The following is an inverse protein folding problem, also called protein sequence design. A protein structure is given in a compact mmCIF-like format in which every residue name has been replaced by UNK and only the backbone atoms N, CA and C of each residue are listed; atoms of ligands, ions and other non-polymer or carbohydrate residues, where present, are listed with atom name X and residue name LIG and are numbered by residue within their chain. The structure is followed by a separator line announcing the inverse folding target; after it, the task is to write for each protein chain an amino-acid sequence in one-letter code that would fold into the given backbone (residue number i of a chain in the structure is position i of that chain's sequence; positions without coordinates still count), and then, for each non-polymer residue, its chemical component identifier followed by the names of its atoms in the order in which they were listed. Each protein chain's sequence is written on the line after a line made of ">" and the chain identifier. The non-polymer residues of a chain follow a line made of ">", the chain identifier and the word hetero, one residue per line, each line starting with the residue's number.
data_IF_817677173080
#
_entry.id   IF_817677173080
#
_cell.length_a   1.000
_cell.length_b   1.000
_cell.length_c   1.000
_cell.angle_alpha   90.00
_cell.angle_beta   90.00
_cell.angle_gamma   90.00
#
_symmetry.space_group_name_H-M   'P 1'
#
loop_
_entity.id
_entity.type
_entity.pdbx_description
1 polymer ?
#
# COMPACT_ATOMS: atom_id res chain seq x y z
N UNK A 1 -2.04 -13.73 13.63
CA UNK A 1 -2.43 -12.14 13.40
C UNK A 1 -3.74 -12.17 12.87
N UNK A 2 -4.80 -11.16 12.57
CA UNK A 2 -5.60 -10.83 11.99
C UNK A 2 -5.34 -10.42 11.01
N UNK A 3 -5.97 -10.65 9.60
CA UNK A 3 -6.14 -10.34 8.22
C UNK A 3 -5.68 -8.77 7.90
N UNK A 4 -5.99 -7.79 8.84
CA UNK A 4 -5.66 -6.46 8.98
C UNK A 4 -4.35 -6.18 9.50
N UNK A 5 -3.78 -6.99 10.36
CA UNK A 5 -2.01 -6.62 10.32
C UNK A 5 -1.36 -7.32 9.67
N UNK A 6 -1.71 -8.16 9.17
CA UNK A 6 -0.84 -8.99 7.91
C UNK A 6 -1.06 -7.63 7.09
N UNK A 7 -2.22 -6.74 6.30
CA UNK A 7 -2.59 -6.64 5.47
C UNK A 7 -2.02 -5.12 5.56
N UNK A 8 -1.44 -4.30 7.25
CA UNK A 8 -0.71 -3.35 7.65
C UNK A 8 0.80 -3.63 7.33
N UNK A 9 0.98 -4.71 7.64
CA UNK A 9 2.59 -5.77 7.68
C UNK A 9 2.62 -5.24 5.79
N UNK A 10 2.10 -5.59 5.04
CA UNK A 10 2.39 -5.61 3.83
C UNK A 10 2.79 -3.94 3.27
N UNK A 11 1.72 -3.17 3.53
CA UNK A 11 2.05 -1.95 3.14
C UNK A 11 3.07 -0.88 3.52
N UNK A 12 3.40 -1.21 4.84
CA UNK A 12 5.59 -1.27 5.30
C UNK A 12 6.34 -1.69 4.20
N UNK A 13 5.85 -2.79 4.06
CA UNK A 13 6.93 -3.53 3.14
C UNK A 13 6.66 -2.64 1.95
N UNK A 14 5.80 -2.29 1.54
CA UNK A 14 5.37 -1.62 0.30
C UNK A 14 5.77 -0.59 0.28
N UNK A 15 5.64 0.65 1.55
CA UNK A 15 6.02 1.73 1.45
C UNK A 15 7.81 2.17 1.36
N UNK A 16 8.07 0.64 2.08
CA UNK A 16 9.91 0.82 2.45
C UNK A 16 10.43 0.53 0.75
N UNK A 17 10.01 -0.67 -0.05
CA UNK A 17 10.37 -0.70 -1.67
C UNK A 17 10.25 0.67 -1.88
N UNK A 18 9.12 1.63 -2.27
CA UNK A 18 8.75 2.29 -2.76
C UNK A 18 10.17 3.66 -3.01
N UNK A 19 10.34 3.93 -1.37
CA UNK A 19 10.97 4.92 -1.17
C UNK A 19 12.72 4.20 -1.62
N UNK A 20 13.15 2.97 -1.30
CA UNK A 20 14.27 2.56 -2.29
C UNK A 20 14.33 2.55 -3.84
N UNK A 21 13.23 2.33 -4.75
CA UNK A 21 12.70 2.28 -6.13
C UNK A 21 12.96 4.11 -6.45
N UNK A 22 12.67 4.86 -5.47
CA UNK A 22 12.37 6.19 -5.56
C UNK A 22 13.62 6.91 -5.82
N UNK A 23 14.50 6.36 -4.88
CA UNK A 23 16.11 7.03 -4.92
C UNK A 23 17.10 7.48 -5.97
N UNK A 24 16.91 8.49 -6.05
CA UNK A 24 17.57 8.97 -7.69
C UNK A 24 16.58 8.82 -9.08
N UNK A 25 15.70 8.57 -8.68
CA UNK A 25 14.23 8.16 -9.94
C UNK A 25 13.44 9.64 -9.69
N UNK A 26 12.99 10.35 -11.38
CA UNK A 26 11.46 10.80 -10.89
C UNK A 26 10.66 10.53 -10.32
N UNK A 27 9.37 10.69 -9.81
CA UNK A 27 8.65 10.09 -10.17
C UNK A 27 7.55 9.75 -10.98
N UNK A 28 7.68 10.29 -12.26
CA UNK A 28 7.28 9.62 -13.73
C UNK A 28 8.03 8.52 -14.71
N UNK A 29 8.98 7.91 -13.16
CA UNK A 29 9.66 6.99 -13.65
C UNK A 29 8.74 5.59 -13.87
N UNK A 30 8.73 4.75 -14.91
CA UNK A 30 7.78 3.42 -14.81
C UNK A 30 8.18 2.77 -13.71
N UNK A 31 9.03 2.28 -13.19
CA UNK A 31 9.73 1.42 -11.73
C UNK A 31 8.67 1.62 -10.85
N UNK A 32 9.00 3.75 -10.53
CA UNK A 32 8.27 4.18 -9.74
C UNK A 32 7.05 4.06 -9.79
N UNK A 33 6.05 4.13 -10.53
CA UNK A 33 4.66 3.90 -10.91
C UNK A 33 4.57 2.74 -11.04
N UNK A 34 4.93 1.88 -11.15
CA UNK A 34 4.46 0.88 -11.00
C UNK A 34 4.63 0.24 -9.14
N UNK A 35 5.46 0.60 -8.48
CA UNK A 35 5.96 0.65 -7.06
C UNK A 35 4.23 1.26 -6.51
N UNK A 36 4.12 2.17 -7.23
CA UNK A 36 3.48 3.12 -6.39
C UNK A 36 1.78 2.75 -6.76
N UNK A 37 1.62 1.97 -7.82
CA UNK A 37 -0.03 1.60 -8.20
C UNK A 37 -0.04 -0.18 -7.19
N UNK A 38 1.15 -0.79 -7.09
CA UNK A 38 0.87 -2.47 -5.69
C UNK A 38 0.83 -1.64 -4.45
N UNK A 39 1.24 -0.21 -3.83
CA UNK A 39 1.06 -0.24 -2.78
C UNK A 39 -0.50 0.49 -3.05
N UNK A 40 -0.93 0.92 -3.62
CA UNK A 40 -2.31 1.50 -3.85
C UNK A 40 -3.48 0.10 -4.19
N UNK A 41 -3.36 -0.53 -4.29
CA UNK A 41 -3.87 -1.86 -4.63
C UNK A 41 -4.11 -2.45 -3.30
N UNK A 42 -2.83 -2.04 -2.36
CA UNK A 42 -2.90 -2.69 -1.37
C UNK A 42 -3.91 -1.54 0.18
N UNK A 43 -3.75 -0.02 0.00
CA UNK A 43 -3.92 0.64 0.82
C UNK A 43 -5.31 0.67 0.54
N UNK A 44 -6.43 0.19 -1.06
CA UNK A 44 -7.99 0.07 -1.24
C UNK A 44 -8.10 -0.87 -0.50
N UNK A 45 -7.59 -2.22 -0.64
CA UNK A 45 -8.04 -3.20 0.51
C UNK A 45 -8.00 -3.05 2.03
N UNK A 46 -7.01 -2.21 2.59
CA UNK A 46 -7.27 -1.92 3.93
C UNK A 46 -8.66 -0.82 3.76
N UNK A 47 -8.85 0.19 3.02
CA UNK A 47 -9.39 0.91 3.33
C UNK A 47 -10.91 0.43 3.15
N UNK A 48 -10.69 -0.31 2.04
CA UNK A 48 -12.36 -1.20 1.66
C UNK A 48 -12.97 -2.32 3.49
N UNK A 49 -11.93 -3.32 4.15
CA UNK A 49 -12.12 -3.10 5.17
C UNK A 49 -12.35 -2.32 6.44
N UNK A 50 -11.81 -1.19 6.46
CA UNK A 50 -12.36 -0.54 7.45
C UNK A 50 -13.63 0.27 7.16
N UNK A 51 -14.01 0.58 5.76
CA UNK A 51 -15.15 0.96 5.53
C UNK A 51 -16.26 -0.15 6.39
N UNK A 52 -16.18 -1.30 5.70
CA UNK A 52 -17.08 -2.17 6.31
C UNK A 52 -17.48 -2.12 7.73
N UNK A 53 -16.09 -2.35 8.47
CA UNK A 53 -16.77 -2.37 10.17
C UNK A 53 -17.50 -1.23 10.27
N UNK A 54 -17.39 0.09 9.72
CA UNK A 54 -17.86 0.97 10.30
C UNK A 54 -19.44 1.25 9.55
N UNK A 55 -19.50 0.17 8.84
CA UNK A 55 -21.44 0.13 8.25
C UNK A 55 -21.99 -1.05 9.22
N UNK A 56 -21.15 -1.59 10.06
CA UNK A 56 -21.68 -2.93 10.58
C UNK A 56 -21.55 -2.02 12.67
N UNK A 57 -21.20 -1.11 12.45
CA UNK A 57 -21.61 -0.53 13.86
C UNK A 57 -23.45 0.03 13.81
#
# INVERSE_FOLDING_TARGET
>A
MSEVEELIKRIEELRLNMIKIKEGKSYTDPEVVAASRELDVVLDKYQGMLVKRTDED
#
